data_IF_811339584241
#
_entry.id   IF_811339584241
#
_cell.length_a   1.000
_cell.length_b   1.000
_cell.length_c   1.000
_cell.angle_alpha   90.00
_cell.angle_beta   90.00
_cell.angle_gamma   90.00
#
_symmetry.space_group_name_H-M   'P 1'
#
loop_
_entity.id
_entity.type
_entity.pdbx_description
1 polymer ?
#
# COMPACT_ATOMS: atom_id res chain seq x y z
N UNK A 1 2.94 -14.60 18.55
CA UNK A 1 3.21 -13.51 18.08
C UNK A 1 3.41 -12.32 18.88
N UNK A 2 4.60 -11.21 18.63
CA UNK A 2 4.29 -10.42 19.43
C UNK A 2 5.15 -9.01 18.68
N UNK A 3 4.36 -7.92 18.97
CA UNK A 3 5.18 -6.68 17.92
C UNK A 3 5.94 -5.61 18.74
N UNK A 4 6.54 -5.31 18.50
CA UNK A 4 7.52 -3.57 18.69
C UNK A 4 7.83 -2.68 18.12
N UNK A 5 8.44 -1.65 18.45
CA UNK A 5 8.41 -0.29 18.10
C UNK A 5 9.58 -0.04 17.41
N UNK A 6 9.81 0.23 15.82
CA UNK A 6 11.39 0.54 15.23
C UNK A 6 12.19 1.31 16.18
N UNK A 7 11.70 2.51 17.02
CA UNK A 7 11.89 3.44 17.49
C UNK A 7 12.35 3.32 19.26
N UNK A 8 12.15 2.00 19.08
CA UNK A 8 12.97 1.45 21.00
C UNK A 8 12.03 1.12 22.07
N UNK A 9 10.57 1.57 21.97
CA UNK A 9 9.75 0.70 22.85
C UNK A 9 9.44 -0.40 22.41
N UNK A 10 10.17 -1.30 23.57
CA UNK A 10 10.36 -2.63 23.43
C UNK A 10 8.95 -3.37 24.24
N UNK A 11 7.86 -2.17 24.61
CA UNK A 11 6.71 -2.70 24.92
C UNK A 11 6.17 -3.68 23.99
N UNK A 12 5.59 -4.91 24.32
CA UNK A 12 5.47 -6.34 23.27
C UNK A 12 4.02 -6.07 23.31
N UNK A 13 3.50 -6.50 22.38
CA UNK A 13 1.76 -5.89 21.84
C UNK A 13 1.45 -7.38 20.75
N UNK A 14 -0.01 -7.47 21.29
CA UNK A 14 -0.70 -8.30 20.40
C UNK A 14 -1.05 -8.08 19.09
N UNK A 15 -1.30 -8.80 18.37
CA UNK A 15 -1.56 -8.05 16.97
C UNK A 15 -2.96 -6.99 16.71
N UNK A 16 -3.75 -7.68 17.50
CA UNK A 16 -5.62 -7.23 17.88
C UNK A 16 -5.03 -5.55 18.48
N UNK A 17 -4.04 -5.56 19.09
CA UNK A 17 -4.13 -4.10 19.87
C UNK A 17 -3.42 -3.14 18.38
N UNK A 18 -2.08 -3.49 18.29
CA UNK A 18 -1.30 -2.74 17.34
C UNK A 18 -1.88 -2.69 15.90
N UNK A 19 -2.86 -3.33 15.31
CA UNK A 19 -4.40 -3.16 14.41
C UNK A 19 -4.66 -1.86 14.42
N UNK A 20 -5.29 -1.52 15.77
CA UNK A 20 -6.20 -0.35 16.02
C UNK A 20 -5.33 1.08 16.12
N UNK A 21 -4.37 0.30 17.18
CA UNK A 21 -3.45 1.65 17.41
C UNK A 21 -2.69 2.90 16.34
N UNK A 22 -2.41 1.29 15.06
CA UNK A 22 -1.44 1.59 14.02
C UNK A 22 0.04 2.18 14.31
N UNK A 23 -0.01 3.45 14.74
CA UNK A 23 1.35 3.72 14.98
C UNK A 23 1.72 3.64 16.96
N UNK A 24 3.12 3.12 16.93
CA UNK A 24 3.62 3.32 18.46
C UNK A 24 3.31 4.40 19.24
N UNK A 25 3.74 4.30 20.51
CA UNK A 25 3.57 5.70 21.23
C UNK A 25 4.85 6.50 21.01
N UNK A 26 6.28 6.03 21.25
CA UNK A 26 6.99 6.72 20.76
C UNK A 26 7.26 7.44 19.16
N UNK A 27 6.19 7.40 18.49
CA UNK A 27 5.96 7.42 16.71
C UNK A 27 6.79 6.81 16.21
N UNK A 28 6.93 4.78 16.29
CA UNK A 28 7.92 4.11 15.37
C UNK A 28 6.54 3.49 15.37
N UNK A 29 6.99 2.46 14.24
CA UNK A 29 6.36 1.25 13.75
C UNK A 29 6.38 0.33 13.84
N UNK A 30 5.22 -0.53 14.04
CA UNK A 30 4.97 -1.95 14.56
C UNK A 30 5.84 -2.65 13.62
N UNK A 31 6.89 -3.54 14.33
CA UNK A 31 7.15 -5.06 13.81
C UNK A 31 7.14 -6.21 14.23
N UNK A 32 7.23 -7.24 13.64
CA UNK A 32 6.78 -8.64 14.89
C UNK A 32 8.40 -8.82 15.04
N UNK A 33 7.77 -9.24 16.47
CA UNK A 33 10.10 -9.90 17.19
C UNK A 33 10.92 -10.19 16.58
N UNK A 34 9.96 -11.07 15.44
CA UNK A 34 11.21 -11.92 14.80
C UNK A 34 10.06 -12.34 13.55
N UNK A 35 10.82 -12.29 12.20
CA UNK A 35 9.52 -12.85 11.35
C UNK A 35 10.00 -14.77 11.04
N UNK A 36 8.72 -15.19 11.23
CA UNK A 36 8.39 -16.55 10.80
C UNK A 36 9.20 -17.04 10.08
N UNK A 37 9.63 -18.42 9.89
CA UNK A 37 10.76 -18.76 9.22
C UNK A 37 9.64 -20.07 8.58
N UNK A 38 9.65 -20.14 7.35
CA UNK A 38 8.84 -20.85 6.23
C UNK A 38 9.99 -21.87 5.44
N UNK A 39 10.21 -23.02 6.26
CA UNK A 39 11.22 -23.76 5.42
C UNK A 39 10.97 -24.52 4.29
N UNK A 40 11.20 -25.48 3.62
CA UNK A 40 10.91 -26.18 2.21
C UNK A 40 10.01 -26.75 2.49
N UNK A 41 9.89 -27.67 3.79
CA UNK A 41 8.48 -28.71 3.67
C UNK A 41 6.87 -27.65 3.58
N UNK A 42 7.04 -26.49 4.53
CA UNK A 42 5.71 -25.51 4.98
C UNK A 42 5.47 -25.19 3.61
N UNK A 43 7.04 -24.51 2.51
CA UNK A 43 6.58 -23.98 1.27
C UNK A 43 6.21 -24.98 0.03
N UNK A 44 6.74 -26.09 0.04
CA UNK A 44 5.99 -27.31 -0.64
C UNK A 44 4.36 -27.36 -0.14
N UNK A 45 4.17 -27.39 1.07
CA UNK A 45 2.80 -27.58 1.25
C UNK A 45 1.93 -26.62 0.85
N UNK A 46 2.17 -25.42 0.60
CA UNK A 46 1.59 -23.95 0.37
C UNK A 46 1.30 -23.62 -1.35
N UNK A 47 1.87 -24.62 -2.02
CA UNK A 47 2.44 -24.83 -3.50
C UNK A 47 0.61 -24.97 -3.96
N UNK A 48 -0.18 -24.27 -4.94
CA UNK A 48 -1.32 -25.31 -5.25
C UNK A 48 -2.57 -24.59 -4.10
N UNK A 49 -1.87 -23.89 -3.22
CA UNK A 49 -3.36 -23.21 -1.96
C UNK A 49 -3.79 -22.71 -3.22
N UNK A 50 -5.31 -22.08 -3.05
CA UNK A 50 -5.82 -21.02 -3.33
C UNK A 50 -5.53 -19.86 -2.57
N UNK A 51 -5.91 -18.66 -2.71
CA UNK A 51 -5.12 -17.31 -1.87
C UNK A 51 -5.79 -17.10 -1.24
N UNK A 52 -7.10 -16.92 -0.56
CA UNK A 52 -7.24 -16.82 0.55
C UNK A 52 -7.20 -18.10 1.28
N UNK A 53 -6.64 -19.43 0.72
CA UNK A 53 -6.29 -20.38 1.75
C UNK A 53 -4.38 -19.93 2.56
N UNK A 54 -4.01 -19.51 1.29
CA UNK A 54 -2.80 -19.07 1.17
C UNK A 54 -2.70 -18.03 2.38
N UNK A 55 -3.48 -16.69 2.30
CA UNK A 55 -3.44 -16.01 3.05
C UNK A 55 -4.02 -16.44 4.41
N UNK A 56 -4.71 -17.14 4.59
CA UNK A 56 -5.05 -17.48 5.73
C UNK A 56 -3.62 -18.28 6.47
N UNK A 57 -2.78 -19.02 5.96
CA UNK A 57 -1.72 -19.63 6.22
C UNK A 57 -0.17 -18.73 6.76
N UNK A 58 -0.23 -17.95 5.82
CA UNK A 58 0.55 -16.66 6.06
C UNK A 58 0.43 -15.69 7.47
N UNK A 59 -1.18 -15.39 7.35
CA UNK A 59 -1.72 -14.51 8.30
C UNK A 59 -1.59 -15.25 9.84
N UNK A 60 -1.95 -16.73 9.77
CA UNK A 60 -1.86 -17.38 11.14
C UNK A 60 -1.00 -17.27 11.43
N UNK A 61 1.08 -17.45 10.90
CA UNK A 61 1.80 -16.83 10.98
C UNK A 61 2.45 -15.75 12.19
N UNK A 62 1.37 -14.63 12.24
CA UNK A 62 1.50 -13.43 12.68
C UNK A 62 0.50 -12.88 13.48
N UNK A 63 -0.79 -13.74 13.36
CA UNK A 63 -1.71 -13.28 14.25
C UNK A 63 -2.43 -14.72 14.90
N UNK A 64 -1.73 -14.89 16.48
CA UNK A 64 -2.14 -15.62 17.10
C UNK A 64 -3.61 -15.40 18.52
N UNK A 65 -3.57 -14.14 18.26
CA UNK A 65 -4.90 -13.65 19.33
C UNK A 65 -6.11 -13.53 18.52
N UNK A 66 -6.18 -14.13 17.08
CA UNK A 66 -7.61 -14.22 16.63
C UNK A 66 -7.81 -15.74 16.46
N UNK A 67 -9.14 -16.04 16.68
CA UNK A 67 -8.99 -17.85 16.62
C UNK A 67 -8.55 -18.08 15.10
N UNK A 68 -8.31 -19.45 14.97
CA UNK A 68 -8.25 -20.20 13.61
C UNK A 68 -9.06 -19.98 12.39
N UNK A 69 -10.31 -20.69 13.35
CA UNK A 69 -11.40 -20.36 12.21
C UNK A 69 -12.66 -19.42 11.70
N UNK A 70 -11.97 -18.31 12.76
CA UNK A 70 -12.51 -17.09 12.40
C UNK A 70 -11.41 -16.19 11.34
N UNK A 71 -10.22 -16.08 12.08
CA UNK A 71 -9.13 -15.98 10.57
C UNK A 71 -9.32 -16.47 9.44
N UNK A 72 -9.60 -17.89 9.33
CA UNK A 72 -10.43 -18.12 7.91
C UNK A 72 -11.12 -17.85 7.19
N UNK A 73 -12.09 -18.10 8.11
CA UNK A 73 -13.38 -17.32 7.84
C UNK A 73 -13.29 -15.39 6.91
N UNK A 74 -12.08 -14.45 7.96
CA UNK A 74 -12.55 -13.23 7.37
C UNK A 74 -11.34 -13.53 5.69
N UNK A 75 -10.66 -14.64 5.96
CA UNK A 75 -9.76 -14.31 4.49
C UNK A 75 -10.40 -15.13 3.38
N UNK A 76 -11.32 -16.10 3.98
CA UNK A 76 -12.59 -16.09 2.49
C UNK A 76 -13.45 -15.74 2.36
N UNK A 77 -13.89 -14.58 3.45
CA UNK A 77 -14.91 -13.42 2.83
C UNK A 77 -13.97 -12.43 2.37
N UNK A 78 -12.68 -12.21 2.55
CA UNK A 78 -11.79 -10.78 1.54
C UNK A 78 -12.07 -11.21 0.60
N UNK A 79 -11.26 -12.47 0.12
CA UNK A 79 -10.54 -12.55 -1.37
C UNK A 79 -11.52 -13.86 -1.84
N UNK A 80 -12.01 -13.14 -2.81
CA UNK A 80 -13.29 -13.93 -3.51
C UNK A 80 -13.50 -13.74 -4.98
N UNK A 81 -13.39 -14.39 -6.02
CA UNK A 81 -13.77 -14.03 -7.04
C UNK A 81 -14.75 -13.19 -7.98
N UNK A 82 -15.70 -12.61 -7.30
CA UNK A 82 -16.50 -11.77 -6.87
C UNK A 82 -16.41 -10.47 -6.77
N UNK A 83 -15.27 -10.29 -5.68
CA UNK A 83 -14.35 -8.64 -5.95
C UNK A 83 -13.50 -8.61 -6.12
N UNK A 84 -12.80 -9.80 -6.68
CA UNK A 84 -11.61 -9.17 -7.81
C UNK A 84 -11.38 -10.09 -9.23
N UNK A 85 -12.46 -11.04 -9.61
CA UNK A 85 -13.24 -10.88 -11.12
C UNK A 85 -12.15 -12.32 -11.04
N UNK A 86 -10.50 -12.48 -10.55
CA UNK A 86 -10.05 -13.98 -10.88
C UNK A 86 -10.48 -15.29 -10.14
N UNK A 87 -10.11 -16.58 -10.06
CA UNK A 87 -9.71 -17.17 -8.51
C UNK A 87 -8.51 -17.25 -8.15
N UNK A 88 -7.42 -17.13 -8.81
CA UNK A 88 -6.12 -16.74 -8.50
C UNK A 88 -5.92 -15.15 -7.80
N UNK A 89 -6.98 -14.47 -7.92
CA UNK A 89 -7.17 -13.03 -7.35
C UNK A 89 -5.61 -12.07 -7.73
N UNK A 90 -4.28 -12.16 -7.88
CA UNK A 90 -3.46 -12.05 -8.33
C UNK A 90 -2.70 -12.84 -9.87
N UNK A 91 -3.56 -12.89 -10.39
CA UNK A 91 -3.07 -13.52 -11.40
C UNK A 91 -1.90 -12.90 -12.46
N UNK A 92 -0.70 -13.69 -12.73
CA UNK A 92 -0.09 -13.41 -13.60
C UNK A 92 -0.27 -13.23 -14.90
N UNK A 93 -0.13 -12.42 -16.06
CA UNK A 93 0.25 -11.95 -17.08
C UNK A 93 1.18 -11.99 -17.82
N UNK A 94 1.71 -12.81 -18.12
CA UNK A 94 2.73 -13.48 -19.16
C UNK A 94 2.75 -12.17 -20.58
N UNK A 95 4.14 -11.03 -20.17
CA UNK A 95 4.29 -10.04 -21.13
C UNK A 95 4.86 -10.32 -22.14
N UNK A 96 6.27 -10.54 -21.72
CA UNK A 96 7.65 -11.17 -22.33
C UNK A 96 8.41 -11.90 -22.10
N UNK A 97 9.37 -12.26 -22.88
CA UNK A 97 9.99 -13.80 -22.38
C UNK A 97 10.42 -13.23 -20.95
N UNK A 98 10.66 -14.04 -20.28
CA UNK A 98 11.27 -13.66 -18.73
C UNK A 98 10.26 -12.55 -17.71
N UNK A 99 9.48 -12.19 -18.34
CA UNK A 99 8.92 -10.92 -17.48
C UNK A 99 7.26 -11.24 -17.75
N UNK A 100 6.56 -11.02 -16.70
CA UNK A 100 5.71 -11.30 -15.76
C UNK A 100 5.00 -10.04 -15.32
N UNK A 101 3.59 -9.80 -15.58
CA UNK A 101 2.78 -8.52 -14.48
C UNK A 101 1.76 -9.13 -13.91
N UNK A 102 2.15 -8.93 -12.11
CA UNK A 102 1.13 -9.62 -11.29
C UNK A 102 0.09 -8.56 -11.24
N UNK A 103 -0.86 -9.33 -11.78
CA UNK A 103 -2.14 -8.44 -12.02
C UNK A 103 -3.27 -7.94 -10.35
N UNK A 104 -2.12 -7.09 -9.34
CA UNK A 104 -2.45 -6.45 -8.26
C UNK A 104 -3.95 -6.13 -7.98
N UNK A 105 -4.52 -5.26 -9.37
CA UNK A 105 -5.81 -3.95 -9.55
C UNK A 105 -6.99 -4.81 -9.98
N UNK A 106 -7.12 -5.74 -9.63
CA UNK A 106 -8.26 -6.25 -10.09
C UNK A 106 -9.63 -6.45 -8.98
N UNK A 107 -9.01 -5.43 -7.53
CA UNK A 107 -10.49 -5.02 -6.64
C UNK A 107 -11.03 -3.92 -6.98
N UNK A 108 -12.12 -3.90 -6.22
CA UNK A 108 -12.80 -2.74 -6.77
C UNK A 108 -13.19 -1.31 -6.80
N UNK A 109 -11.59 -1.20 -6.67
CA UNK A 109 -11.04 0.30 -6.48
C UNK A 109 -9.84 0.67 -7.64
N UNK A 110 -9.42 -0.55 -8.41
CA UNK A 110 -8.89 -0.94 -9.31
C UNK A 110 -7.20 -0.31 -9.03
N UNK A 111 -7.01 -0.98 -8.32
CA UNK A 111 -6.10 -0.58 -7.43
C UNK A 111 -5.19 -1.34 -6.60
N UNK A 112 -4.00 -1.85 -6.11
CA UNK A 112 -3.02 -3.05 -5.59
C UNK A 112 -3.69 -2.19 -4.07
N UNK A 113 -4.11 -1.79 -3.70
CA UNK A 113 -4.26 -0.90 -2.22
C UNK A 113 -5.58 -1.55 -1.80
N UNK A 114 -6.72 -2.10 -2.66
CA UNK A 114 -7.43 -3.54 -2.16
C UNK A 114 -7.54 -4.59 -1.52
N UNK A 115 -6.20 -4.53 -2.04
CA UNK A 115 -5.63 -6.19 -1.56
C UNK A 115 -5.60 -5.92 0.08
N UNK A 116 -4.96 -4.75 0.60
CA UNK A 116 -4.98 -4.86 1.88
C UNK A 116 -6.03 -4.29 2.60
N UNK A 117 -6.66 -3.27 1.67
CA UNK A 117 -7.65 -2.66 2.47
C UNK A 117 -8.95 -3.30 2.90
N UNK A 118 -9.50 -4.12 2.04
CA UNK A 118 -10.39 -5.08 2.20
C UNK A 118 -10.11 -5.91 2.90
N UNK A 119 -8.72 -6.74 3.49
CA UNK A 119 -8.52 -7.43 4.59
C UNK A 119 -9.01 -6.59 6.11
N UNK A 120 -8.50 -5.60 5.89
CA UNK A 120 -7.86 -4.64 6.87
C UNK A 120 -9.49 -4.08 7.54
N UNK A 121 -10.46 -3.88 6.49
CA UNK A 121 -11.99 -3.66 6.91
C UNK A 121 -12.97 -4.98 7.50
N UNK A 122 -12.26 -5.75 7.31
CA UNK A 122 -13.13 -6.94 7.83
C UNK A 122 -12.22 -7.61 9.18
N UNK A 123 -11.19 -7.41 9.29
CA UNK A 123 -10.14 -7.57 10.22
C UNK A 123 -10.61 -6.08 11.48
N UNK A 124 -10.62 -5.09 11.45
CA UNK A 124 -11.61 -4.36 11.86
C UNK A 124 -13.06 -4.30 12.39
N UNK A 125 -13.53 -4.80 11.52
CA UNK A 125 -14.94 -5.09 11.80
C UNK A 125 -15.15 -6.13 13.20
N UNK A 126 -14.65 -7.31 12.77
CA UNK A 126 -14.12 -8.29 13.45
C UNK A 126 -13.70 -8.11 14.80
N UNK A 127 -12.86 -6.87 15.15
CA UNK A 127 -12.14 -6.76 16.12
C UNK A 127 -12.99 -5.77 17.09
N UNK A 128 -13.71 -4.96 16.69
CA UNK A 128 -14.49 -3.32 16.81
C UNK A 128 -15.53 -4.18 17.51
N UNK A 129 -16.58 -5.46 16.95
CA UNK A 129 -17.13 -5.55 17.31
C UNK A 129 -17.23 -7.38 18.42
N UNK A 130 -15.95 -7.48 18.47
CA UNK A 130 -15.83 -8.57 19.87
C UNK A 130 -15.69 -7.97 21.13
N UNK A 131 -14.85 -6.13 20.47
CA UNK A 131 -13.99 -5.13 21.58
C UNK A 131 -15.99 -4.59 22.55
N UNK A 132 -16.99 -4.62 21.32
CA UNK A 132 -17.97 -3.26 21.69
C UNK A 132 -17.54 -2.00 21.25
N UNK A 133 -16.79 -1.83 20.42
CA UNK A 133 -16.15 -0.63 20.27
C UNK A 133 -16.99 0.01 18.97
N UNK A 134 -16.78 1.52 18.41
CA UNK A 134 -16.05 1.73 17.16
C UNK A 134 -15.16 2.94 17.10
N UNK A 135 -14.66 2.71 15.66
CA UNK A 135 -13.44 3.61 15.40
C UNK A 135 -13.96 4.59 14.16
N UNK A 136 -13.59 6.09 14.21
CA UNK A 136 -13.94 6.90 13.47
C UNK A 136 -12.91 7.38 12.31
N UNK A 137 -12.64 6.86 11.20
CA UNK A 137 -11.68 6.44 10.71
C UNK A 137 -11.19 7.99 9.71
N UNK A 138 -10.08 9.02 10.25
CA UNK A 138 -9.57 10.32 9.53
C UNK A 138 -8.84 10.03 8.64
N UNK A 139 -8.89 10.40 7.13
CA UNK A 139 -8.05 10.84 6.45
C UNK A 139 -7.93 11.70 5.57
N UNK A 140 -6.75 11.39 4.39
CA UNK A 140 -6.34 12.57 3.28
C UNK A 140 -6.60 11.79 2.04
N UNK A 141 -6.70 12.25 0.98
CA UNK A 141 -6.48 11.41 -0.06
C UNK A 141 -5.87 12.33 -1.53
N UNK A 142 -5.62 12.04 -2.56
CA UNK A 142 -5.70 12.89 -4.02
C UNK A 142 -6.39 11.92 -4.70
N UNK A 143 -6.77 10.78 -4.51
CA UNK A 143 -7.91 9.88 -4.83
C UNK A 143 -7.82 8.24 -4.31
N UNK A 144 -6.71 7.41 -5.29
CA UNK A 144 -6.61 6.13 -4.88
C UNK A 144 -6.63 5.64 -3.30
N UNK A 145 -6.23 6.23 -2.28
CA UNK A 145 -6.01 6.02 -1.22
C UNK A 145 -7.51 5.92 -0.86
N UNK A 146 -7.84 6.93 -0.76
CA UNK A 146 -9.47 7.56 -0.54
C UNK A 146 -10.65 6.26 -0.75
N UNK A 147 -10.16 6.02 -2.21
CA UNK A 147 -11.06 5.17 -2.62
C UNK A 147 -10.99 3.79 -2.22
N UNK A 148 -9.60 3.44 -2.41
CA UNK A 148 -9.63 1.70 -1.85
C UNK A 148 -10.25 1.61 0.04
N UNK A 149 -10.10 2.55 0.97
CA UNK A 149 -10.36 2.74 2.05
C UNK A 149 -11.72 2.88 2.48
N UNK A 150 -12.34 3.51 1.25
CA UNK A 150 -14.13 3.64 1.80
C UNK A 150 -14.88 2.47 1.01
N UNK A 151 -14.06 1.55 -0.17
CA UNK A 151 -14.99 0.44 -0.24
C UNK A 151 -14.62 -0.58 0.41
N UNK A 152 -13.67 -0.57 1.21
CA UNK A 152 -13.15 -1.65 2.31
C UNK A 152 -14.22 -0.96 3.51
N UNK A 153 -14.29 -0.09 3.80
CA UNK A 153 -14.94 0.21 5.17
C UNK A 153 -16.62 0.41 5.08
N UNK A 154 -17.58 0.86 4.05
CA UNK A 154 -18.54 0.80 3.43
C UNK A 154 -19.27 -0.53 4.20
N UNK A 155 -20.31 -0.07 4.99
CA UNK A 155 -21.10 -0.76 5.46
C UNK A 155 -20.55 -1.53 6.58
N UNK A 156 -19.18 -1.12 7.22
CA UNK A 156 -18.34 -1.92 8.50
C UNK A 156 -19.00 -1.37 9.31
N UNK A 157 -19.48 -2.69 10.10
CA UNK A 157 -19.98 -2.26 11.66
C UNK A 157 -19.17 -1.58 12.54
N UNK A 158 -19.52 -0.56 13.72
CA UNK A 158 -18.70 0.19 14.44
C UNK A 158 -17.59 0.86 13.68
N UNK A 159 -17.53 1.39 12.01
CA UNK A 159 -16.35 1.64 11.61
C UNK A 159 -17.37 3.23 11.03
N UNK A 160 -16.77 4.46 10.80
CA UNK A 160 -17.02 5.52 10.47
C UNK A 160 -15.66 5.91 9.85
N UNK A 161 -15.69 6.70 8.07
CA UNK A 161 -14.81 6.88 7.30
C UNK A 161 -15.26 8.47 6.90
N UNK A 162 -14.49 9.23 7.94
CA UNK A 162 -13.92 10.80 6.94
C UNK A 162 -13.27 11.21 6.13
N UNK A 163 -13.44 11.13 4.98
CA UNK A 163 -12.08 11.31 4.08
C UNK A 163 -12.33 12.11 3.32
N UNK A 164 -11.34 13.35 3.28
CA UNK A 164 -10.59 14.64 2.99
C UNK A 164 -10.45 14.69 1.57
N UNK A 165 -10.17 15.48 1.12
CA UNK A 165 -9.85 15.75 -0.60
C UNK A 165 -10.08 16.95 -1.24
N UNK A 166 -9.14 17.31 -1.68
CA UNK A 166 -9.03 18.75 -2.27
C UNK A 166 -9.99 19.02 -3.47
N UNK A 167 -11.03 19.88 -3.15
CA UNK A 167 -11.78 20.22 -3.95
C UNK A 167 -11.47 20.40 -5.23
N UNK A 168 -12.11 19.71 -6.50
CA UNK A 168 -11.77 20.16 -7.60
C UNK A 168 -10.39 19.46 -8.33
N UNK A 169 -9.37 18.97 -7.62
CA UNK A 169 -8.00 18.19 -7.91
C UNK A 169 -8.07 16.83 -8.32
N UNK A 170 -8.91 15.84 -7.91
CA UNK A 170 -8.84 14.80 -8.38
C UNK A 170 -9.64 14.15 -9.68
N UNK A 171 -8.97 13.22 -10.23
CA UNK A 171 -9.81 12.94 -11.77
C UNK A 171 -11.24 12.38 -11.39
N UNK A 172 -11.63 12.58 -12.90
CA UNK A 172 -13.62 12.22 -12.88
C UNK A 172 -13.79 10.91 -12.61
N UNK A 173 -12.97 9.95 -12.11
CA UNK A 173 -12.96 8.44 -12.27
C UNK A 173 -12.91 8.50 -10.65
N UNK A 174 -11.98 9.03 -9.90
CA UNK A 174 -11.53 8.85 -9.03
C UNK A 174 -12.71 9.55 -7.69
N UNK A 175 -13.11 10.76 -8.18
CA UNK A 175 -14.27 11.50 -7.22
C UNK A 175 -15.47 10.82 -7.96
N UNK A 176 -15.83 9.76 -8.70
CA UNK A 176 -16.85 8.70 -9.09
C UNK A 176 -16.95 7.97 -8.24
N UNK A 177 -15.95 7.09 -8.06
CA UNK A 177 -15.84 6.07 -7.13
C UNK A 177 -15.90 6.31 -5.61
N UNK A 178 -15.33 7.94 -5.12
CA UNK A 178 -15.71 8.17 -3.45
C UNK A 178 -17.22 8.73 -3.51
N UNK A 179 -17.22 9.48 -4.33
CA UNK A 179 -18.39 10.56 -4.27
C UNK A 179 -20.06 9.87 -4.16
N UNK A 180 -19.77 8.67 -5.52
CA UNK A 180 -21.10 7.72 -5.73
C UNK A 180 -21.40 7.19 -4.49
N UNK A 181 -20.76 6.84 -3.11
CA UNK A 181 -20.82 6.01 -2.62
C UNK A 181 -21.74 6.70 -1.65
N UNK A 182 -23.15 5.75 -1.05
CA UNK A 182 -24.25 6.08 -0.39
C UNK A 182 -24.75 6.03 1.11
N UNK A 183 -23.24 4.94 1.40
CA UNK A 183 -23.29 4.20 2.61
C UNK A 183 -23.04 5.65 3.67
N UNK A 184 -24.17 5.11 4.72
CA UNK A 184 -24.02 6.25 5.77
C UNK A 184 -22.80 6.58 6.51
N UNK A 185 -22.00 4.97 6.53
CA UNK A 185 -20.63 5.49 7.60
C UNK A 185 -19.44 6.15 6.89
N UNK A 186 -19.84 6.25 5.47
CA UNK A 186 -18.97 6.83 4.44
C UNK A 186 -19.35 8.79 4.31
N UNK A 187 -18.58 9.43 4.99
CA UNK A 187 -18.49 11.01 4.46
C UNK A 187 -17.21 10.97 3.90
N UNK A 188 -17.10 11.81 2.90
CA UNK A 188 -16.70 12.54 1.35
C UNK A 188 -16.48 14.30 1.97
N UNK A 189 -15.12 14.29 2.52
CA UNK A 189 -15.41 16.03 3.02
C UNK A 189 -14.24 16.29 1.85
N UNK A 190 -14.82 17.29 0.99
CA UNK A 190 -14.12 18.14 -0.11
C UNK A 190 -13.15 20.04 0.51
N UNK A 191 -11.93 19.60 0.64
CA UNK A 191 -11.48 20.75 1.23
C UNK A 191 -11.28 21.64 0.27
N UNK A 192 -11.78 23.55 0.31
CA UNK A 192 -10.99 23.94 -0.34
C UNK A 192 -9.66 24.75 -0.40
N UNK A 193 -9.28 24.09 -1.14
CA UNK A 193 -7.63 23.89 -0.80
C UNK A 193 -6.69 22.79 -1.52
N UNK A 194 -5.44 22.57 -1.16
CA UNK A 194 -4.52 21.69 -2.34
C UNK A 194 -4.64 20.27 -0.79
N UNK A 195 -4.07 19.15 -1.50
CA UNK A 195 -3.89 18.22 -0.74
C UNK A 195 -3.04 18.56 0.23
N UNK A 196 -2.10 19.11 0.53
CA UNK A 196 -0.91 18.99 1.57
C UNK A 196 -2.29 19.66 2.70
N UNK A 197 -3.34 20.65 2.50
CA UNK A 197 -4.27 21.56 3.30
C UNK A 197 -5.03 20.13 4.20
N UNK A 198 -5.61 19.26 3.57
CA UNK A 198 -6.38 17.94 3.75
C UNK A 198 -5.26 17.53 4.96
N UNK A 199 -3.91 17.10 4.18
CA UNK A 199 -2.87 16.25 5.52
C UNK A 199 -2.78 16.95 6.26
N UNK A 200 -2.76 18.73 6.37
CA UNK A 200 -2.41 19.42 7.64
C UNK A 200 -3.45 19.22 8.55
N UNK A 201 -4.61 19.32 8.31
CA UNK A 201 -5.62 19.06 9.07
C UNK A 201 -5.51 18.14 9.45
N UNK A 202 -5.78 16.66 8.72
CA UNK A 202 -5.44 15.55 9.87
C UNK A 202 -3.94 15.21 10.65
N UNK A 203 -2.87 15.83 9.97
CA UNK A 203 -2.28 15.96 11.50
C UNK A 203 -2.49 16.80 12.57
N UNK A 204 -3.22 17.99 12.34
CA UNK A 204 -3.66 18.95 13.48
C UNK A 204 -4.45 18.00 14.39
N UNK A 205 -6.09 17.34 13.42
CA UNK A 205 -6.83 16.08 14.37
C UNK A 205 -5.94 15.61 15.36
N UNK A 206 -4.75 14.33 14.39
CA UNK A 206 -3.91 13.76 15.17
C UNK A 206 -3.28 14.16 16.19
N UNK A 207 -2.61 15.32 16.02
CA UNK A 207 -1.99 16.06 17.71
C UNK A 207 -2.97 16.30 18.36
N UNK A 208 -4.39 16.33 18.89
CA UNK A 208 -5.04 16.88 19.35
C UNK A 208 -5.53 15.42 20.81
N UNK A 209 -4.90 14.84 21.34
CA UNK A 209 -5.18 13.90 22.04
C UNK A 209 -6.01 13.65 22.88
N UNK A 210 -6.78 14.63 23.53
CA UNK A 210 -8.06 14.54 24.19
C UNK A 210 -9.08 14.71 22.68
N UNK A 211 -9.54 15.11 21.73
CA UNK A 211 -10.22 15.40 20.63
C UNK A 211 -10.34 13.18 20.49
N UNK A 212 -8.79 12.96 19.92
CA UNK A 212 -8.83 11.55 19.08
C UNK A 212 -9.25 10.61 20.21
N UNK A 213 -9.30 10.37 22.06
CA UNK A 213 -9.78 9.58 22.58
C UNK A 213 -10.90 10.18 22.88
N UNK A 214 -11.85 11.20 22.86
CA UNK A 214 -12.71 11.01 23.45
C UNK A 214 -14.46 10.58 21.73
N UNK A 215 -13.41 10.92 20.99
CA UNK A 215 -13.72 10.16 19.74
C UNK A 215 -13.92 9.18 18.58
N UNK A 216 -12.65 8.47 19.55
CA UNK A 216 -11.64 7.44 19.07
C UNK A 216 -11.62 7.68 17.03
N UNK A 217 -10.65 8.43 17.53
CA UNK A 217 -10.34 8.80 15.63
C UNK A 217 -8.98 7.82 15.41
N UNK A 218 -8.94 7.16 14.87
CA UNK A 218 -8.33 6.60 14.24
C UNK A 218 -7.60 6.75 12.80
N UNK A 219 -6.48 5.95 12.22
CA UNK A 219 -6.22 5.95 10.54
C UNK A 219 -5.95 5.02 10.15
N UNK A 220 -6.39 4.73 8.50
CA UNK A 220 -6.05 3.80 7.50
C UNK A 220 -4.85 4.11 6.82
N UNK A 221 -3.60 4.50 7.37
CA UNK A 221 -2.79 5.38 6.72
C UNK A 221 -1.58 4.05 5.92
N UNK A 222 -0.70 3.88 5.57
CA UNK A 222 0.14 3.15 5.16
C UNK A 222 0.96 2.41 5.63
N UNK A 223 1.09 3.01 7.15
CA UNK A 223 2.08 1.97 7.85
C UNK A 223 1.17 1.35 8.85
N UNK A 224 0.21 1.24 9.17
CA UNK A 224 -0.80 -0.30 10.00
C UNK A 224 -0.40 -1.60 8.96
N UNK A 225 0.69 -2.06 10.38
CA UNK A 225 1.15 -3.35 10.06
C UNK A 225 0.14 -4.63 9.29
N UNK A 226 -1.25 -4.41 9.67
CA UNK A 226 -2.47 -5.61 8.71
C UNK A 226 -2.37 -5.14 7.29
N UNK A 227 -1.81 -3.86 7.31
CA UNK A 227 -1.80 -3.92 5.76
C UNK A 227 -0.49 -4.26 5.11
N UNK A 228 0.82 -4.14 5.45
CA UNK A 228 1.94 -4.57 4.80
C UNK A 228 1.86 -6.18 4.88
N UNK A 229 0.96 -6.65 6.00
CA UNK A 229 1.36 -8.05 6.28
C UNK A 229 0.11 -8.83 4.82
N UNK A 230 -0.80 -8.41 4.57
CA UNK A 230 -1.35 -8.75 3.74
C UNK A 230 -0.83 -9.04 2.51
N UNK A 231 0.03 -7.64 2.07
CA UNK A 231 0.92 -7.78 0.39
C UNK A 231 2.02 -8.41 0.91
N UNK A 232 2.09 -8.87 1.38
CA UNK A 232 3.07 -10.52 1.48
C UNK A 232 2.34 -11.78 1.26
N UNK A 233 1.02 -11.76 1.12
CA UNK A 233 0.71 -12.96 0.11
C UNK A 233 0.75 -12.88 -0.99
N UNK A 234 0.56 -11.97 -2.03
CA UNK A 234 0.86 -11.89 -3.13
C UNK A 234 2.17 -12.00 -3.52
N UNK A 235 3.19 -11.83 -2.89
CA UNK A 235 4.29 -12.35 -3.36
C UNK A 235 4.65 -13.82 -3.16
N UNK A 236 4.49 -14.74 -2.35
CA UNK A 236 4.30 -15.96 -2.02
C UNK A 236 3.20 -16.13 -3.12
N UNK A 237 2.10 -16.31 -3.77
CA UNK A 237 1.33 -16.29 -5.07
C UNK A 237 1.93 -16.13 -5.85
N UNK A 238 2.48 -14.92 -6.42
CA UNK A 238 3.15 -14.47 -7.54
C UNK A 238 3.96 -15.53 -7.62
N UNK A 239 5.33 -15.87 -6.66
CA UNK A 239 6.19 -17.03 -6.80
C UNK A 239 5.64 -18.40 -6.88
N UNK A 240 5.06 -18.57 -6.84
CA UNK A 240 3.83 -20.20 -6.81
C UNK A 240 3.71 -20.09 -8.44
N UNK A 241 2.71 -18.97 -8.66
CA UNK A 241 2.46 -18.70 -10.20
C UNK A 241 3.64 -18.65 -11.29
N UNK A 242 4.71 -18.18 -10.74
CA UNK A 242 5.85 -17.81 -11.52
C UNK A 242 6.58 -18.86 -12.10
N UNK A 243 6.44 -20.09 -10.83
CA UNK A 243 7.74 -20.79 -10.84
C UNK A 243 7.18 -22.58 -10.88
N UNK A 244 7.85 -23.26 -11.49
CA UNK A 244 7.46 -24.97 -11.63
C UNK A 244 7.59 -26.04 -10.41
N UNK A 245 8.46 -25.35 -9.46
CA UNK A 245 9.30 -25.91 -8.60
C UNK A 245 9.98 -25.19 -7.04
N UNK A 246 10.00 -25.67 -6.19
CA UNK A 246 11.15 -24.64 -4.72
C UNK A 246 12.14 -24.17 -5.20
N UNK A 247 13.06 -24.96 -5.75
CA UNK A 247 14.12 -24.32 -6.13
C UNK A 247 14.58 -23.63 -7.55
N UNK A 248 13.17 -22.86 -8.03
CA UNK A 248 13.60 -21.90 -8.72
C UNK A 248 13.89 -20.45 -7.81
N UNK A 249 13.92 -19.43 -8.18
CA UNK A 249 13.86 -18.14 -7.93
C UNK A 249 12.97 -16.86 -8.78
N UNK A 250 12.67 -16.26 -7.99
CA UNK A 250 11.77 -14.51 -8.77
C UNK A 250 12.55 -13.87 -8.29
N UNK A 251 12.29 -12.76 -9.41
CA UNK A 251 12.87 -11.70 -9.20
C UNK A 251 11.40 -11.07 -9.25
N UNK A 252 11.23 -9.72 -8.41
CA UNK A 252 9.88 -8.66 -8.14
C UNK A 252 10.47 -7.10 -8.16
N UNK A 253 9.91 -6.35 -9.47
CA UNK A 253 10.03 -5.20 -9.26
C UNK A 253 8.80 -4.22 -9.10
N UNK A 254 9.00 -3.22 -8.27
CA UNK A 254 7.91 -2.57 -7.45
C UNK A 254 7.80 -1.60 -7.64
N UNK A 255 6.86 -0.62 -8.27
CA UNK A 255 6.89 1.07 -8.50
C UNK A 255 6.18 1.58 -6.59
N UNK A 256 7.26 1.87 -6.21
CA UNK A 256 7.22 2.26 -4.63
C UNK A 256 7.47 3.89 -4.96
N UNK A 257 6.15 4.06 -3.75
CA UNK A 257 6.18 5.34 -3.38
C UNK A 257 6.96 4.94 -2.01
N UNK A 258 5.58 4.79 -0.82
CA UNK A 258 5.39 4.81 0.67
C UNK A 258 6.41 3.47 1.22
N UNK A 259 6.50 2.76 0.08
CA UNK A 259 7.99 1.43 0.22
C UNK A 259 6.89 0.40 1.00
N UNK A 260 5.53 0.35 1.46
CA UNK A 260 4.96 -0.98 2.25
C UNK A 260 5.34 -2.17 1.00
N UNK A 261 5.05 -1.78 0.18
CA UNK A 261 4.81 -2.74 -0.92
C UNK A 261 6.04 -4.00 -0.93
N UNK A 262 6.85 -2.89 -1.28
CA UNK A 262 8.57 -3.83 -1.29
C UNK A 262 9.00 -3.87 -0.47
N UNK A 263 8.18 -3.39 1.01
CA UNK A 263 8.84 -3.67 2.43
C UNK A 263 7.83 -4.78 2.73
N UNK A 264 6.31 -5.37 1.95
CA UNK A 264 6.13 -6.60 2.29
C UNK A 264 7.06 -7.99 1.47
N UNK A 265 7.44 -7.59 0.21
CA UNK A 265 8.68 -8.25 -0.59
C UNK A 265 9.74 -8.92 0.41
N UNK A 266 10.48 -7.48 1.17
CA UNK A 266 11.38 -7.95 2.25
C UNK A 266 11.19 -8.76 3.05
N UNK A 267 9.79 -9.06 3.95
CA UNK A 267 9.45 -9.35 4.80
C UNK A 267 9.04 -11.05 4.39
N UNK A 268 8.79 -11.12 2.74
CA UNK A 268 8.24 -12.31 2.35
C UNK A 268 9.67 -13.32 2.32
N UNK A 269 11.00 -12.38 1.51
CA UNK A 269 12.18 -12.99 1.79
C UNK A 269 12.85 -13.20 2.75
N UNK A 270 12.34 -12.06 4.07
CA UNK A 270 13.06 -12.65 5.33
C UNK A 270 12.18 -14.11 5.67
N UNK A 271 11.08 -14.23 5.25
CA UNK A 271 10.44 -15.48 5.60
C UNK A 271 11.29 -16.59 5.09
N UNK A 272 12.00 -16.31 3.80
CA UNK A 272 12.52 -17.70 3.49
C UNK A 272 11.83 -17.99 1.74
N UNK A 273 11.17 -17.18 1.05
CA UNK A 273 10.65 -17.35 0.00
C UNK A 273 12.02 -16.91 -0.93
N UNK A 274 12.03 -17.55 -2.14
CA UNK A 274 13.09 -17.68 -2.82
C UNK A 274 13.11 -16.62 -3.82
N UNK A 275 13.35 -15.51 -3.26
CA UNK A 275 13.32 -13.90 -3.82
C UNK A 275 14.59 -13.84 -4.41
N UNK A 276 15.05 -13.95 -5.44
CA UNK A 276 16.30 -13.05 -5.91
C UNK A 276 16.41 -11.52 -5.81
N UNK A 277 16.03 -10.67 -6.34
CA UNK A 277 16.14 -9.41 -6.10
C UNK A 277 15.06 -8.61 -5.66
N UNK A 278 14.33 -7.71 -5.56
CA UNK A 278 14.13 -6.66 -4.94
C UNK A 278 14.25 -5.34 -5.34
N UNK A 279 13.77 -4.75 -6.83
CA UNK A 279 13.78 -4.28 -7.76
C UNK A 279 12.97 -2.80 -7.02
N UNK A 280 13.44 -1.47 -6.59
CA UNK A 280 12.94 -0.26 -6.64
C UNK A 280 12.34 0.71 -7.25
N UNK A 281 11.17 0.36 -8.04
CA UNK A 281 11.07 1.71 -9.36
C UNK A 281 10.63 2.65 -8.50
N UNK A 282 11.22 3.46 -8.66
CA UNK A 282 10.89 4.88 -8.47
C UNK A 282 10.50 6.20 -9.52
N UNK A 283 9.25 7.41 -9.64
CA UNK A 283 9.61 7.86 -10.35
C UNK A 283 10.81 9.01 -10.54
N UNK A 284 10.06 10.63 -11.27
CA UNK A 284 11.29 11.18 -10.29
C UNK A 284 11.04 11.58 -9.05
N UNK A 285 10.41 11.29 -8.31
CA UNK A 285 10.38 11.33 -6.85
C UNK A 285 11.28 10.03 -6.36
N UNK A 286 12.84 10.60 -6.47
CA UNK A 286 13.71 9.16 -6.37
C UNK A 286 14.18 9.34 -4.77
N UNK A 287 13.83 9.81 -4.01
CA UNK A 287 14.11 9.82 -2.54
C UNK A 287 14.63 7.98 -2.26
N UNK A 288 13.99 7.39 -2.61
CA UNK A 288 14.38 5.67 -2.20
C UNK A 288 15.70 5.31 -3.11
N UNK A 289 16.01 5.61 -4.78
CA UNK A 289 17.05 5.26 -5.59
C UNK A 289 18.64 5.97 -4.89
N UNK A 290 18.32 7.76 -4.51
CA UNK A 290 19.29 7.86 -3.39
C UNK A 290 20.00 7.30 -2.67
N UNK A 291 19.13 6.68 -2.00
CA UNK A 291 19.28 5.69 -0.93
C UNK A 291 19.98 4.46 -1.33
N UNK A 292 19.46 3.45 -1.98
CA UNK A 292 19.73 2.50 -2.61
C UNK A 292 21.15 2.08 -3.57
N UNK A 293 21.29 3.53 -3.92
CA UNK A 293 22.58 4.44 -4.68
C UNK A 293 23.72 4.65 -4.05
N UNK A 294 23.52 5.10 -2.67
CA UNK A 294 24.95 5.84 -2.15
C UNK A 294 24.74 6.04 -0.46
N UNK A 295 23.64 5.31 -0.05
CA UNK A 295 23.22 5.50 1.70
C UNK A 295 22.91 6.48 2.35
N UNK A 296 22.65 7.61 1.28
CA UNK A 296 22.19 8.61 1.80
C UNK A 296 20.38 8.49 1.48
N UNK A 297 19.67 9.19 2.65
CA UNK A 297 17.91 9.32 2.74
C UNK A 297 17.80 11.11 2.96
N UNK A 298 17.44 11.42 2.03
CA UNK A 298 17.30 13.07 2.47
C UNK A 298 15.76 13.40 1.60
N UNK A 299 14.72 13.79 2.93
CA UNK A 299 13.30 14.19 2.09
C UNK A 299 13.09 15.24 1.41
N UNK A 300 12.47 15.02 0.48
CA UNK A 300 12.13 16.35 -0.63
C UNK A 300 11.01 17.05 0.09
N UNK A 301 11.51 18.45 -0.06
CA UNK A 301 10.62 19.45 -0.01
C UNK A 301 9.36 19.99 -0.79
N UNK A 302 8.29 20.62 -0.68
CA UNK A 302 7.53 20.79 -1.66
C UNK A 302 8.09 21.35 -3.16
N UNK A 303 8.99 22.34 -2.92
CA UNK A 303 9.63 22.73 -4.00
C UNK A 303 10.65 21.58 -4.99
N UNK A 304 10.93 20.38 -4.16
CA UNK A 304 11.51 19.18 -4.68
C UNK A 304 10.90 17.86 -5.09
N UNK A 305 9.59 18.35 -4.90
CA UNK A 305 8.71 16.68 -4.74
C UNK A 305 7.80 17.40 -6.22
N UNK A 306 7.86 16.67 -7.08
CA UNK A 306 7.66 16.79 -8.54
C UNK A 306 5.75 16.20 -8.72
N UNK A 307 4.90 16.72 -9.11
CA UNK A 307 3.87 16.33 -9.66
C UNK A 307 4.35 15.84 -10.97
N UNK A 308 3.94 14.51 -11.07
CA UNK A 308 4.01 13.56 -12.01
C UNK A 308 3.21 12.90 -12.55
N UNK A 309 3.17 11.92 -13.55
CA UNK A 309 1.91 11.33 -14.34
C UNK A 309 1.67 9.37 -13.50
N UNK A 310 2.57 9.92 -12.61
CA UNK A 310 2.43 8.51 -11.78
C UNK A 310 2.27 8.79 -9.94
N UNK A 311 1.37 9.70 -9.61
CA UNK A 311 0.82 10.47 -8.34
C UNK A 311 1.10 10.01 -7.30
N UNK A 312 0.45 8.51 -7.21
CA UNK A 312 1.15 7.67 -6.11
C UNK A 312 2.07 7.41 -5.66
N UNK A 313 2.91 7.52 -6.62
CA UNK A 313 4.38 7.08 -5.81
C UNK A 313 4.83 9.02 -5.93
N UNK A 314 4.47 9.95 -5.91
CA UNK A 314 4.82 11.02 -5.17
C UNK A 314 5.37 11.66 -3.84
N UNK A 315 6.09 11.17 -3.29
CA UNK A 315 6.30 11.06 -2.14
C UNK A 315 7.39 11.70 -1.77
N UNK A 316 7.78 12.80 -0.64
CA UNK A 316 8.76 13.33 -0.37
C UNK A 316 9.29 12.48 0.86
N UNK A 317 8.70 11.74 1.62
CA UNK A 317 9.09 10.92 2.86
C UNK A 317 8.30 9.71 2.49
N UNK A 318 9.23 8.50 2.02
CA UNK A 318 8.82 7.30 2.30
C UNK A 318 8.23 6.33 3.51
N UNK A 319 6.84 6.40 4.20
CA UNK A 319 6.87 6.27 5.65
C UNK A 319 7.29 4.89 6.16
N UNK A 320 6.98 3.60 5.02
CA UNK A 320 7.42 2.73 5.40
C UNK A 320 8.66 2.02 5.43
N UNK A 321 10.20 3.08 4.71
CA UNK A 321 11.62 2.67 4.56
C UNK A 321 11.82 2.61 6.49
N UNK A 322 11.58 3.35 7.08
CA UNK A 322 11.86 2.93 8.40
C UNK A 322 11.93 1.70 9.05
N UNK A 323 10.84 0.91 8.34
CA UNK A 323 11.00 -0.89 8.74
C UNK A 323 12.04 -1.50 8.30
N UNK A 324 12.56 -0.85 6.93
CA UNK A 324 13.69 -1.50 6.49
C UNK A 324 15.17 -1.13 7.15
N UNK A 325 14.64 0.48 7.27
CA UNK A 325 16.06 1.10 8.21
C UNK A 325 16.33 0.29 9.45
N UNK A 326 15.14 -0.06 10.45
CA UNK A 326 15.55 -0.55 11.21
C UNK A 326 15.67 -2.08 10.92
N UNK A 327 15.65 -2.93 10.50
CA UNK A 327 16.25 -4.65 9.92
C UNK A 327 18.00 -4.10 9.59
N UNK A 328 18.09 -3.06 8.92
CA UNK A 328 19.33 -3.03 8.22
C UNK A 328 20.26 -2.60 9.54
N UNK A 329 19.76 -2.13 10.72
CA UNK A 329 20.32 -1.51 11.49
C UNK A 329 20.33 -2.65 12.79
N UNK A 330 20.33 -4.04 12.42
CA UNK A 330 20.09 -5.42 13.35
C UNK A 330 19.20 -4.70 13.94
N UNK A 331 18.13 -4.17 14.02
CA UNK A 331 16.92 -4.02 14.98
C UNK A 331 17.29 -3.25 15.97
N UNK A 332 18.42 -2.01 15.94
CA UNK A 332 18.93 -1.26 17.26
C UNK A 332 17.60 -0.26 17.27
N UNK A 333 16.61 0.12 18.12
CA UNK A 333 15.49 1.11 17.80
C UNK A 333 16.06 2.12 18.71
N UNK A 334 17.29 2.20 19.23
CA UNK A 334 17.86 3.67 19.67
C UNK A 334 18.65 4.70 18.34
N UNK A 335 19.03 3.15 17.74
CA UNK A 335 20.05 3.99 16.55
C UNK A 335 19.07 4.47 14.95
N UNK A 336 17.38 3.64 14.97
CA UNK A 336 16.50 3.71 14.69
C UNK A 336 16.07 5.22 14.34
N UNK A 337 15.71 5.46 15.95
CA UNK A 337 15.39 6.74 16.65
C UNK A 337 16.15 7.76 15.96
N UNK A 338 17.51 7.56 16.07
CA UNK A 338 18.24 8.60 16.43
C UNK A 338 18.56 9.43 14.45
N UNK A 339 18.14 8.14 13.27
CA UNK A 339 18.19 8.55 11.79
C UNK A 339 16.97 9.19 11.95
N UNK A 340 15.63 9.24 12.46
CA UNK A 340 14.61 9.43 12.16
C UNK A 340 13.66 10.59 12.62
N UNK A 341 14.13 10.38 14.20
CA UNK A 341 13.53 11.60 15.15
C UNK A 341 14.72 12.56 15.13
N UNK A 342 15.47 12.24 15.57
CA UNK A 342 16.67 13.28 15.94
C UNK A 342 16.95 13.88 14.50
N UNK A 343 17.70 13.38 13.37
CA UNK A 343 18.22 13.58 12.30
C UNK A 343 17.30 13.99 11.57
N UNK A 344 15.84 13.46 10.81
CA UNK A 344 15.13 13.24 9.82
C UNK A 344 14.34 14.52 10.12
N UNK A 345 13.72 14.23 11.64
CA UNK A 345 12.77 15.18 11.43
C UNK A 345 13.01 16.99 11.72
N UNK A 346 14.49 17.12 12.33
CA UNK A 346 15.36 18.12 12.07
C UNK A 346 16.19 18.86 11.14
N UNK A 347 16.50 18.27 10.49
CA UNK A 347 17.44 18.15 9.54
C UNK A 347 17.07 18.27 8.07
N UNK A 348 16.00 16.96 7.81
CA UNK A 348 15.53 16.23 6.39
C UNK A 348 16.57 15.31 6.52
N UNK A 349 17.27 14.67 6.41
CA UNK A 349 18.43 13.86 5.85
C UNK A 349 19.18 12.76 6.97
N UNK A 350 19.68 11.83 6.42
CA UNK A 350 20.42 11.14 7.50
C UNK A 350 21.56 10.36 6.33
N UNK A 351 22.62 9.91 6.63
CA UNK A 351 23.43 9.01 5.94
C UNK A 351 23.92 7.51 7.05
N UNK A 352 23.02 6.50 6.74
CA UNK A 352 24.03 5.02 6.80
C UNK A 352 25.42 5.06 7.36
N UNK A 353 25.89 4.58 8.22
CA UNK A 353 27.47 4.55 7.96
C UNK A 353 27.97 2.96 6.84
N UNK A 354 29.15 3.12 6.27
CA UNK A 354 29.66 2.47 5.21
C UNK A 354 29.13 0.74 5.79
N UNK A 355 29.24 0.41 6.93
CA UNK A 355 28.94 -0.80 7.37
C UNK A 355 27.82 -1.47 7.52
N UNK A 356 27.07 -0.53 7.93
CA UNK A 356 25.75 -0.45 7.66
C UNK A 356 25.11 -0.65 6.52
N UNK A 357 25.70 0.35 5.24
CA UNK A 357 24.71 0.36 4.39
C UNK A 357 25.82 -0.88 3.45
N UNK A 358 26.89 -1.69 3.48
CA UNK A 358 27.02 -2.45 3.09
C UNK A 358 26.77 -3.91 3.00
N UNK A 359 25.66 -4.00 4.04
CA UNK A 359 24.33 -4.90 4.16
C UNK A 359 23.60 -5.10 2.93
N UNK A 360 23.38 -4.05 2.38
CA UNK A 360 21.82 -3.70 2.13
C UNK A 360 21.53 -4.87 0.81
N UNK A 361 22.84 -5.03 0.27
CA UNK A 361 22.95 -6.29 -1.29
C UNK A 361 22.43 -7.54 -0.73
N UNK A 362 22.55 -7.90 0.53
CA UNK A 362 22.23 -9.11 1.37
C UNK A 362 20.69 -9.25 1.15
N UNK A 363 19.89 -8.07 1.56
CA UNK A 363 18.50 -8.02 0.97
C UNK A 363 17.97 -7.98 -0.27
N UNK A 364 18.98 -8.60 -1.20
CA UNK A 364 18.38 -8.29 -2.83
C UNK A 364 17.57 -7.08 -3.01
N UNK A 365 17.95 -5.84 -2.28
CA UNK A 365 17.63 -4.60 -3.08
C UNK A 365 18.59 -3.83 -4.34
N UNK A 366 17.90 -3.36 -5.01
CA UNK A 366 18.51 -2.56 -6.40
C UNK A 366 17.08 -1.91 -6.58
N UNK A 367 17.82 -0.37 -7.20
CA UNK A 367 16.51 0.60 -7.70
C UNK A 367 17.04 0.81 -8.95
N UNK A 368 15.85 1.69 -9.27
CA UNK A 368 16.24 2.51 -11.02
C UNK A 368 14.94 3.63 -10.68
N UNK A 369 15.03 4.83 -11.67
CA UNK A 369 14.08 5.86 -11.69
C UNK A 369 13.59 6.03 -13.31
N UNK A 370 12.08 6.12 -13.14
CA UNK A 370 11.79 7.17 -14.67
C UNK A 370 11.56 8.20 -14.69
N UNK A 371 11.31 9.11 -15.76
CA UNK A 371 10.67 9.88 -15.65
C UNK A 371 9.33 10.02 -16.73
N UNK A 372 8.65 10.70 -17.12
CA UNK A 372 7.41 11.16 -17.70
C UNK A 372 7.81 10.80 -19.12
N UNK A 373 8.49 11.17 -19.83
CA UNK A 373 8.72 10.75 -20.98
C UNK A 373 9.50 9.01 -21.28
N UNK A 374 10.38 8.33 -19.87
CA UNK A 374 10.06 7.08 -20.29
C UNK A 374 8.65 6.57 -20.14
N UNK A 375 8.01 6.25 -18.99
CA UNK A 375 6.55 6.32 -18.78
C UNK A 375 5.73 5.77 -20.11
N UNK A 376 6.08 7.15 -20.83
CA UNK A 376 4.87 7.29 -22.04
C UNK A 376 5.28 6.22 -23.07
N UNK A 377 6.78 6.16 -23.34
CA UNK A 377 7.45 5.31 -23.91
C UNK A 377 7.14 3.91 -24.11
N UNK A 378 7.35 3.47 -22.47
CA UNK A 378 7.31 2.22 -22.07
C UNK A 378 5.50 1.40 -22.38
N UNK A 379 4.53 2.86 -22.13
CA UNK A 379 3.26 2.53 -22.15
C UNK A 379 2.95 1.88 -23.92
N UNK A 380 3.74 2.99 -24.64
CA UNK A 380 2.91 2.92 -26.20
C UNK A 380 4.01 1.29 -26.71
N UNK A 381 5.12 1.00 -26.27
CA UNK A 381 6.08 -0.18 -26.65
C UNK A 381 5.24 -1.46 -26.20
N UNK A 382 4.43 -0.89 -25.29
CA UNK A 382 3.64 -2.25 -24.08
C UNK A 382 2.91 -2.84 -24.79
N UNK A 383 1.71 -1.33 -25.21
CA UNK A 383 0.88 -1.31 -26.20
C UNK A 383 0.66 -2.10 -27.59
N UNK A 384 1.89 -1.59 -28.23
CA UNK A 384 2.32 -2.06 -29.82
C UNK A 384 2.97 -3.13 -30.03
N UNK A 385 3.87 -3.88 -29.10
CA UNK A 385 4.18 -5.06 -29.10
C UNK A 385 3.51 -6.34 -28.98
N UNK A 386 2.32 -5.89 -27.74
CA UNK A 386 2.10 -7.14 -26.59
C UNK A 386 0.58 -7.06 -26.64
N UNK A 387 0.11 -5.76 -27.09
CA UNK A 387 -1.72 -5.23 -27.41
C UNK A 387 -1.92 -5.40 -25.99
N UNK A 388 -1.44 -4.70 -24.95
CA UNK A 388 -1.36 -5.01 -23.84
C UNK A 388 -1.35 -3.32 -22.95
N UNK A 389 -2.48 -2.92 -22.24
CA UNK A 389 -1.95 -1.59 -21.99
C UNK A 389 -1.96 -1.78 -20.64
N UNK A 390 -1.06 -0.71 -19.92
CA UNK A 390 -0.51 -0.42 -18.49
C UNK A 390 -0.89 0.55 -18.56
N UNK A 391 -1.08 0.76 -16.75
CA UNK A 391 -0.97 2.10 -16.00
C UNK A 391 0.34 2.76 -16.00
N UNK A 392 0.71 4.46 -15.88
CA UNK A 392 2.02 4.78 -15.36
C UNK A 392 2.85 4.24 -14.31
N UNK A 393 1.95 3.97 -13.58
CA UNK A 393 2.87 3.11 -12.27
C UNK A 393 3.29 1.88 -12.62
N UNK A 394 2.48 0.75 -13.26
CA UNK A 394 3.50 -0.34 -13.61
C UNK A 394 4.00 0.14 -15.16
N UNK A 395 4.23 1.36 -15.54
CA UNK A 395 5.34 1.40 -16.59
C UNK A 395 6.38 2.14 -16.05
N UNK A 396 6.51 2.71 -14.61
CA UNK A 396 7.31 2.76 -14.17
C UNK A 396 8.06 1.65 -13.72
N UNK A 397 7.50 0.60 -13.21
CA UNK A 397 8.02 -0.75 -12.74
C UNK A 397 8.46 -1.05 -14.21
N UNK A 398 8.02 -1.70 -15.19
CA UNK A 398 8.31 -2.02 -16.07
C UNK A 398 9.81 -1.58 -16.66
N UNK A 399 9.66 -0.18 -16.88
CA UNK A 399 10.91 0.31 -17.45
C UNK A 399 12.13 0.09 -16.65
N UNK A 400 11.74 0.55 -15.15
CA UNK A 400 13.36 -0.19 -14.20
C UNK A 400 13.33 -2.02 -14.33
N UNK A 401 12.40 -2.36 -14.29
CA UNK A 401 12.49 -4.22 -13.99
C UNK A 401 13.52 -4.24 -15.49
N UNK A 402 13.29 -3.26 -16.82
CA UNK A 402 14.26 -4.17 -17.56
C UNK A 402 15.78 -4.10 -17.70
N UNK A 403 15.71 -3.09 -16.98
CA UNK A 403 17.65 -2.76 -16.11
C UNK A 403 18.06 -3.92 -15.83
N UNK A 404 17.17 -4.28 -15.24
CA UNK A 404 17.45 -5.58 -14.21
C UNK A 404 17.33 -7.10 -14.60
N UNK A 405 16.94 -7.42 -15.98
CA UNK A 405 16.31 -8.74 -16.31
C UNK A 405 18.12 -9.30 -16.13
N UNK A 406 17.46 -11.28 -15.73
CA UNK A 406 18.42 -11.97 -15.47
C UNK A 406 17.65 -13.00 -16.74
N UNK A 407 18.19 -13.75 -17.67
CA UNK A 407 17.51 -14.87 -18.48
C UNK A 407 17.55 -15.75 -17.92
N UNK A 408 18.25 -16.16 -16.55
CA UNK A 408 17.58 -17.81 -15.85
C UNK A 408 16.62 -17.25 -14.70
N UNK A 409 16.38 -15.54 -14.08
CA UNK A 409 14.95 -15.60 -13.36
C UNK A 409 13.82 -15.36 -14.17
N UNK A 410 12.49 -15.05 -13.22
CA UNK A 410 11.35 -15.06 -13.78
C UNK A 410 11.44 -13.48 -13.01
N UNK A 411 11.25 -12.31 -13.91
CA UNK A 411 10.93 -10.87 -13.30
C UNK A 411 9.34 -10.62 -13.39
N UNK A 412 9.09 -10.47 -11.90
CA UNK A 412 7.60 -10.32 -11.88
C UNK A 412 7.40 -8.40 -11.81
N UNK A 413 6.74 -7.49 -12.28
CA UNK A 413 6.33 -6.92 -12.38
C UNK A 413 4.81 -6.24 -11.85
N UNK A 414 5.03 -5.73 -10.52
CA UNK A 414 3.37 -5.89 -9.95
C UNK A 414 3.00 -4.60 -10.66
N UNK A 415 1.62 -5.11 -11.18
CA UNK A 415 0.57 -3.93 -11.73
C UNK A 415 -0.30 -3.43 -10.46
N UNK A 416 -0.13 -2.23 -10.19
CA UNK A 416 0.00 -1.55 -8.99
C UNK A 416 -1.46 -0.69 -9.40
N UNK A 417 -1.96 -0.27 -10.75
CA UNK A 417 -3.31 0.12 -10.99
C UNK A 417 -3.62 -0.32 -12.36
N UNK A 418 -5.22 -0.34 -12.49
CA UNK A 418 -5.75 -0.13 -14.38
C UNK A 418 -5.41 1.01 -14.78
N UNK A 419 -5.16 0.78 -16.39
CA UNK A 419 -5.38 2.23 -16.94
C UNK A 419 -6.32 2.61 -16.86
N UNK A 420 -7.50 2.27 -16.51
CA UNK A 420 -8.84 3.45 -16.48
C UNK A 420 -8.38 4.61 -15.42
N UNK A 421 -7.67 4.24 -14.15
CA UNK A 421 -7.81 5.25 -13.34
C UNK A 421 -6.88 6.40 -13.54
N UNK A 422 -5.89 6.39 -14.68
CA UNK A 422 -4.70 7.39 -15.57
C UNK A 422 -5.03 7.68 -16.89
N UNK A 423 -6.58 7.78 -17.33
CA UNK A 423 -7.05 7.78 -18.69
C UNK A 423 -6.41 8.86 -19.63
N UNK A 424 -6.10 10.08 -18.82
CA UNK A 424 -5.36 11.47 -19.62
C UNK A 424 -3.89 10.79 -20.24
N UNK A 425 -3.21 10.24 -19.39
CA UNK A 425 -1.63 9.39 -19.90
C UNK A 425 -1.94 8.45 -20.50
N UNK A 426 -3.06 7.72 -20.50
CA UNK A 426 -3.13 6.57 -21.51
C UNK A 426 -3.23 7.22 -22.82
N UNK A 427 -4.13 7.74 -22.92
CA UNK A 427 -4.19 8.91 -24.44
C UNK A 427 -3.67 9.89 -24.53
N UNK A 428 -2.46 10.21 -24.04
CA UNK A 428 -1.55 10.98 -24.73
C UNK A 428 -0.28 9.80 -24.98
N UNK A 429 -0.33 8.55 -24.28
CA UNK A 429 0.82 7.16 -24.90
C UNK A 429 0.37 6.84 -26.43
N UNK A 430 -0.83 6.65 -25.93
CA UNK A 430 -1.57 5.36 -27.19
C UNK A 430 -2.49 6.10 -27.95
N UNK A 431 -2.83 7.69 -27.70
CA UNK A 431 -4.07 7.53 -28.34
C UNK A 431 -5.42 7.02 -28.63
N UNK A 432 -5.83 5.64 -27.33
CA UNK A 432 -6.81 5.09 -27.30
C UNK A 432 -7.07 5.46 -25.26
N UNK A 433 -8.57 5.50 -25.23
CA UNK A 433 -9.06 5.48 -24.26
C UNK A 433 -9.01 3.95 -23.98
N UNK A 434 -8.73 4.23 -22.38
CA UNK A 434 -8.23 2.51 -21.73
C UNK A 434 -10.37 1.89 -21.30
N UNK A 435 -9.92 0.61 -21.75
CA UNK A 435 -11.18 -0.08 -21.17
C UNK A 435 -11.19 -0.33 -19.78
N UNK A 436 -12.66 -0.01 -19.48
CA UNK A 436 -12.93 -0.30 -17.87
C UNK A 436 -13.31 -2.07 -17.87
N UNK A 437 -12.89 -2.13 -17.16
CA UNK A 437 -12.56 -4.15 -16.65
C UNK A 437 -14.52 -4.46 -16.39
N UNK A 438 -14.94 -5.52 -17.24
CA UNK A 438 -15.94 -5.73 -17.32
C UNK A 438 -16.58 -6.39 -16.00
N UNK A 439 -15.67 -6.89 -15.25
CA UNK A 439 -15.96 -8.25 -14.03
C UNK A 439 -16.19 -7.45 -12.74
N UNK A 440 -15.84 -5.73 -13.09
CA UNK A 440 -16.23 -4.86 -11.82
C UNK A 440 -17.57 -4.75 -12.39
N UNK A 441 -18.54 -4.94 -11.19
CA UNK A 441 -19.91 -4.25 -11.54
C UNK A 441 -19.79 -2.51 -11.18
N UNK A 442 -20.90 -2.26 -12.12
CA UNK A 442 -20.95 -0.63 -11.69
C UNK A 442 -19.85 0.51 -12.02
N UNK A 443 -19.41 0.27 -12.65
CA UNK A 443 -17.98 0.90 -13.54
C UNK A 443 -19.12 1.54 -14.52
N UNK A 444 -19.60 1.37 -15.30
CA UNK A 444 -20.08 1.92 -16.55
C UNK A 444 -21.28 2.82 -15.80
N UNK A 445 -21.11 4.34 -16.54
CA UNK A 445 -21.82 5.09 -16.03
C UNK A 445 -21.21 5.34 -14.41
N UNK A 446 -20.26 5.52 -13.93
CA UNK A 446 -19.98 5.61 -12.67
C UNK A 446 -20.16 7.14 -12.88
N UNK A 447 -19.28 8.10 -13.33
CA UNK A 447 -19.53 9.71 -13.18
C UNK A 447 -21.15 10.30 -13.70
N UNK A 448 -21.74 9.56 -13.84
CA UNK A 448 -23.29 9.94 -13.90
C UNK A 448 -23.38 9.60 -12.80
N UNK A 449 -23.63 9.00 -11.60
CA UNK A 449 -24.26 8.74 -10.82
C UNK A 449 -24.26 9.57 -9.59
N UNK A 450 -25.62 9.99 -8.62
CA UNK A 450 -25.44 10.71 -7.75
C UNK A 450 -24.02 10.69 -6.78
N UNK A 451 -24.13 12.13 -7.03
CA UNK A 451 -22.79 12.22 -5.67
C UNK A 451 -22.98 13.20 -4.51
N UNK A 452 -22.34 12.26 -3.15
CA UNK A 452 -22.34 12.47 -2.13
C UNK A 452 -21.07 12.63 -1.11
N UNK A 453 -21.30 14.61 -1.45
CA UNK A 453 -19.68 15.19 -0.56
C UNK A 453 -20.49 16.41 0.38
N UNK A 454 -19.35 16.72 0.87
CA UNK A 454 -19.55 17.82 1.21
C UNK A 454 -18.48 19.10 1.38
N UNK A 455 -18.58 20.13 0.96
CA UNK A 455 -17.44 21.11 0.77
C UNK A 455 -17.32 21.80 1.88
N UNK A 456 -16.34 22.05 2.18
CA UNK A 456 -15.70 22.70 3.55
C UNK A 456 -14.21 23.92 3.26
N UNK A 457 -14.15 25.03 4.21
CA UNK A 457 -13.06 25.39 3.93
C UNK A 457 -11.96 24.31 4.59
N UNK A 458 -11.02 25.23 4.51
CA UNK A 458 -9.30 24.14 4.66
C UNK A 458 -9.20 24.97 6.29
N UNK A 459 -10.26 24.11 7.25
CA UNK A 459 -9.59 24.46 9.18
C UNK A 459 -10.16 23.06 9.36
N UNK A 460 -9.51 23.10 10.46
CA UNK A 460 -9.28 21.79 11.29
C UNK A 460 -10.42 21.44 11.94
N UNK A 461 -10.81 22.82 12.53
CA UNK A 461 -12.20 23.47 13.57
C UNK A 461 -13.34 22.66 12.88
N UNK A 462 -13.78 23.14 11.86
CA UNK A 462 -14.90 23.00 11.00
C UNK A 462 -14.72 21.30 10.66
N UNK A 463 -13.32 20.39 10.23
CA UNK A 463 -13.64 19.14 10.40
C UNK A 463 -13.99 18.23 11.30
N UNK A 464 -13.89 18.86 12.88
CA UNK A 464 -13.69 18.25 14.01
C UNK A 464 -15.62 18.51 14.75
N UNK A 465 -15.87 19.73 13.94
CA UNK A 465 -17.47 20.09 14.32
C UNK A 465 -18.12 19.25 13.54
N UNK A 466 -17.62 18.64 12.35
CA UNK A 466 -18.60 18.19 11.49
C UNK A 466 -18.33 16.52 12.10
N UNK A 467 -17.09 15.97 12.21
CA UNK A 467 -16.97 14.66 12.97
C UNK A 467 -17.88 14.63 14.17
N UNK A 468 -17.74 15.10 15.41
CA UNK A 468 -18.52 15.36 16.64
C UNK A 468 -20.49 15.35 15.73
N UNK A 469 -21.00 16.27 15.10
CA UNK A 469 -22.16 15.98 14.53
C UNK A 469 -22.52 14.73 14.01
N UNK A 470 -21.69 13.62 13.53
CA UNK A 470 -21.87 12.09 12.81
C UNK A 470 -21.24 11.09 13.77
N UNK A 471 -20.74 11.42 14.62
CA UNK A 471 -19.82 10.17 15.49
C UNK A 471 -21.03 9.76 16.61
N UNK A 472 -22.72 10.90 17.16
CA UNK A 472 -22.86 10.33 17.94
C UNK A 472 -24.55 9.74 17.20
N UNK A 473 -24.65 7.99 17.50
CA UNK A 473 -26.01 7.73 17.47
C UNK A 473 -27.18 7.66 18.64
#
# INVERSE_FOLDING_TARGET
MKYISTRGDQTERGFSEILLEGLAPDGGLYLPVHYPQVDAALLAKWRGLPYAELAYEILSLYIDDIPAADLKAIAAKTYTKATYGFDEITPLKLLEPGVALQALSNGPTLAFKDMAMQLLGNLFEYELSRRGETLNILGATSGDTGSAAEYAMRGKKGVRVFMLSPHGRMSAFQQAQMFSLQDPNIHNLTVEGVFDDCQDIVKAVSNDLAFKRQYKIGTVNSINWARLLAQVVYYFAGYFYATKSNDEKVSFTVPSGNFGNVCAGHVARMMGLPIDKLVVATNENNVLDEFFRTGNYRVRGSAETFETSSPSMDISKASNFERFIFDLLGRDGARTKALFKDEVEQRGLFTVAADEFAKVPAYGFVSGTSTHADRLATIRDTFERFGAMIDTHTADGLKVARDHLDPTVRMIVLETALPAKFEETIVEATGQKPARPFWIAGLEGLESLPKRFTVVPADAKVIKDYIVQHCND
#
